data_IF_840325750687
#
_entry.id   IF_840325750687
#
_cell.length_a   1.000
_cell.length_b   1.000
_cell.length_c   1.000
_cell.angle_alpha   90.00
_cell.angle_beta   90.00
_cell.angle_gamma   90.00
#
_symmetry.space_group_name_H-M   'P 1'
#
loop_
_entity.id
_entity.type
_entity.pdbx_description
1 polymer ?
#
# COMPACT_ATOMS: atom_id res chain seq x y z
N UNK A 1 -44.96 27.64 -62.04
CA UNK A 1 -43.72 26.63 -62.85
C UNK A 1 -42.15 26.95 -62.60
N UNK A 2 -42.02 28.31 -62.43
CA UNK A 2 -40.30 28.35 -62.24
C UNK A 2 -40.18 28.28 -60.77
N UNK A 3 -40.77 28.67 -60.17
CA UNK A 3 -40.84 28.33 -58.33
C UNK A 3 -40.46 26.70 -57.68
N UNK A 4 -41.05 25.76 -58.65
CA UNK A 4 -40.91 24.75 -58.79
C UNK A 4 -39.68 23.80 -59.11
N UNK A 5 -39.28 24.83 -60.30
CA UNK A 5 -37.92 24.49 -60.46
C UNK A 5 -36.65 24.43 -60.16
N UNK A 6 -37.04 25.70 -59.19
CA UNK A 6 -35.59 26.23 -58.83
C UNK A 6 -35.47 25.39 -57.23
N UNK A 7 -37.21 25.29 -56.54
CA UNK A 7 -37.09 24.41 -55.56
C UNK A 7 -36.57 22.90 -55.76
N UNK A 8 -36.80 22.34 -56.69
CA UNK A 8 -36.29 20.87 -57.34
C UNK A 8 -34.47 20.99 -57.55
N UNK A 9 -34.05 21.97 -57.86
CA UNK A 9 -32.76 22.06 -58.03
C UNK A 9 -31.67 22.47 -56.27
N UNK A 10 -32.56 23.17 -55.92
CA UNK A 10 -31.78 23.29 -54.34
C UNK A 10 -32.00 22.11 -53.87
N UNK A 11 -33.16 21.41 -53.78
CA UNK A 11 -33.28 19.75 -53.02
C UNK A 11 -32.06 19.02 -53.84
N UNK A 12 -31.83 19.22 -55.10
CA UNK A 12 -30.90 18.31 -55.78
C UNK A 12 -29.79 18.75 -55.04
N UNK A 13 -28.99 19.83 -55.09
CA UNK A 13 -27.95 20.43 -54.79
C UNK A 13 -27.62 19.77 -53.11
N UNK A 14 -29.03 20.49 -52.64
CA UNK A 14 -28.69 20.15 -50.99
C UNK A 14 -28.47 18.40 -50.98
N UNK A 15 -29.33 17.55 -51.40
CA UNK A 15 -28.91 16.19 -51.51
C UNK A 15 -27.22 15.55 -51.91
N UNK A 16 -26.68 16.45 -53.00
CA UNK A 16 -25.49 16.27 -53.40
C UNK A 16 -24.66 16.39 -52.05
N UNK A 17 -24.68 17.64 -51.69
CA UNK A 17 -23.82 18.03 -50.64
C UNK A 17 -23.92 17.42 -49.32
N UNK A 18 -25.60 16.93 -48.79
CA UNK A 18 -25.46 16.14 -47.88
C UNK A 18 -24.61 14.53 -47.99
N UNK A 19 -24.86 14.16 -49.42
CA UNK A 19 -24.28 12.66 -49.78
C UNK A 19 -22.54 12.85 -49.68
N UNK A 20 -22.35 13.78 -50.00
CA UNK A 20 -20.70 14.28 -49.67
C UNK A 20 -19.96 14.50 -48.60
N UNK A 21 -21.08 14.79 -47.46
CA UNK A 21 -20.65 15.26 -46.33
C UNK A 21 -21.00 13.69 -45.50
N UNK A 22 -21.94 12.86 -45.81
CA UNK A 22 -21.75 11.65 -45.28
C UNK A 22 -20.36 11.05 -45.80
N UNK A 23 -20.35 10.91 -46.58
CA UNK A 23 -18.65 10.13 -47.06
C UNK A 23 -17.54 10.71 -46.33
N UNK A 24 -17.31 11.74 -46.20
CA UNK A 24 -16.34 12.74 -45.63
C UNK A 24 -16.67 12.14 -44.30
N UNK A 25 -18.02 12.34 -43.65
CA UNK A 25 -18.14 11.82 -42.12
C UNK A 25 -17.67 10.39 -41.64
N UNK A 26 -17.62 9.10 -42.50
CA UNK A 26 -17.02 7.86 -42.54
C UNK A 26 -15.30 7.92 -42.68
N UNK A 27 -14.96 8.52 -43.51
CA UNK A 27 -13.29 8.66 -44.05
C UNK A 27 -12.96 9.17 -42.90
N UNK A 28 -13.16 10.32 -41.84
CA UNK A 28 -13.23 10.89 -41.09
C UNK A 28 -12.85 10.06 -39.18
N UNK A 29 -14.30 9.01 -39.61
CA UNK A 29 -14.25 7.83 -38.44
C UNK A 29 -13.34 7.00 -38.44
N UNK A 30 -12.45 6.51 -39.85
CA UNK A 30 -11.66 5.66 -40.27
C UNK A 30 -10.23 5.88 -39.77
N UNK A 31 -10.05 7.52 -39.98
CA UNK A 31 -8.85 7.92 -39.67
C UNK A 31 -8.56 8.24 -38.10
N UNK A 32 -10.20 8.52 -37.55
CA UNK A 32 -9.89 8.67 -35.80
C UNK A 32 -9.51 7.07 -35.19
N UNK A 33 -10.21 5.92 -35.76
CA UNK A 33 -10.26 4.47 -35.41
C UNK A 33 -8.62 4.40 -35.60
N UNK A 34 -7.97 4.41 -36.67
CA UNK A 34 -6.34 4.36 -36.72
C UNK A 34 -5.39 5.14 -35.64
N UNK A 35 -5.99 6.42 -35.21
CA UNK A 35 -4.97 7.07 -35.00
C UNK A 35 -4.96 6.99 -33.19
N UNK A 36 -6.59 6.27 -32.81
CA UNK A 36 -7.03 5.77 -31.34
C UNK A 36 -5.90 4.58 -31.38
N UNK A 37 -5.48 3.52 -32.08
CA UNK A 37 -5.00 2.71 -32.09
C UNK A 37 -3.39 2.32 -32.11
N UNK A 38 -3.02 3.68 -33.29
CA UNK A 38 -1.79 4.49 -32.93
C UNK A 38 -1.17 4.86 -31.75
N UNK A 39 -1.93 5.43 -30.85
CA UNK A 39 -2.10 6.25 -29.41
C UNK A 39 -1.85 4.98 -28.40
N UNK A 40 -2.90 4.23 -28.79
CA UNK A 40 -2.76 2.88 -27.65
C UNK A 40 -2.06 2.50 -27.49
N UNK A 41 -1.16 1.60 -28.78
CA UNK A 41 0.06 1.29 -29.19
C UNK A 41 0.99 2.00 -28.49
N UNK A 42 1.03 3.24 -28.70
CA UNK A 42 2.22 3.83 -28.14
C UNK A 42 2.38 3.83 -26.33
N UNK A 43 1.32 4.54 -26.23
CA UNK A 43 1.09 4.07 -24.62
C UNK A 43 1.37 2.83 -23.74
N UNK A 44 1.11 1.76 -24.35
CA UNK A 44 1.49 0.40 -24.34
C UNK A 44 2.54 0.51 -24.19
N UNK A 45 3.80 0.47 -25.37
CA UNK A 45 5.22 0.70 -25.35
C UNK A 45 5.39 2.28 -24.20
N UNK A 46 5.83 2.46 -23.73
CA UNK A 46 5.48 3.46 -22.80
C UNK A 46 5.56 2.99 -21.39
N UNK A 47 4.02 2.78 -21.55
CA UNK A 47 4.24 1.32 -19.71
C UNK A 47 5.01 0.60 -20.13
N UNK A 48 5.80 -0.46 -21.10
CA UNK A 48 6.78 -1.52 -21.10
C UNK A 48 7.86 -0.35 -20.67
N UNK A 49 7.95 0.08 -21.15
CA UNK A 49 9.31 1.09 -21.40
C UNK A 49 9.79 1.40 -19.49
N UNK A 50 8.67 2.04 -19.00
CA UNK A 50 8.21 2.58 -17.35
C UNK A 50 9.10 1.41 -16.73
N UNK A 51 8.08 0.15 -16.71
CA UNK A 51 8.78 -1.11 -16.35
C UNK A 51 9.82 -1.79 -16.24
N UNK A 52 10.44 -1.41 -17.49
CA UNK A 52 11.89 -1.82 -17.85
C UNK A 52 13.22 -0.60 -17.40
N UNK A 53 12.61 0.55 -17.42
CA UNK A 53 13.27 1.45 -16.25
C UNK A 53 13.61 1.10 -15.09
N UNK A 54 14.33 0.62 -14.38
CA UNK A 54 14.95 -0.37 -12.97
C UNK A 54 14.76 1.28 -12.83
N UNK A 55 14.29 1.06 -11.32
CA UNK A 55 14.56 1.91 -10.50
C UNK A 55 15.74 2.72 -10.13
N UNK A 56 16.62 3.06 -10.88
CA UNK A 56 17.64 3.50 -10.60
C UNK A 56 18.15 4.59 -10.88
N UNK A 57 17.70 5.33 -11.23
CA UNK A 57 17.46 7.04 -11.28
C UNK A 57 16.51 7.53 -10.50
N UNK A 58 16.02 7.38 -9.39
CA UNK A 58 15.32 7.98 -8.08
C UNK A 58 15.61 7.26 -7.27
N UNK A 59 16.34 7.39 -6.31
CA UNK A 59 17.40 6.84 -5.42
C UNK A 59 16.20 6.14 -3.72
N UNK A 60 17.15 5.24 -3.45
CA UNK A 60 17.13 4.91 -2.16
C UNK A 60 16.06 3.74 -1.52
N UNK A 61 17.21 2.65 -1.51
CA UNK A 61 16.49 1.43 -0.35
C UNK A 61 15.89 0.42 -0.30
N UNK A 62 16.27 -0.86 0.29
CA UNK A 62 15.90 -1.91 -0.32
C UNK A 62 14.92 -3.25 0.34
N UNK A 63 14.05 -3.58 -0.28
CA UNK A 63 13.80 -5.19 0.03
C UNK A 63 14.19 -6.61 -0.77
N UNK A 64 14.51 -7.03 0.21
CA UNK A 64 14.88 -8.60 0.31
C UNK A 64 14.06 -9.48 -0.03
N UNK A 65 14.09 -10.67 -0.32
CA UNK A 65 13.58 -11.74 -0.44
C UNK A 65 14.13 -12.57 -1.17
N UNK A 66 14.72 -13.68 -0.42
CA UNK A 66 14.71 -15.29 -0.72
C UNK A 66 14.95 -16.11 0.60
N UNK A 67 14.19 -17.30 0.16
CA UNK A 67 13.91 -17.80 1.38
C UNK A 67 14.36 -19.19 1.94
N UNK A 68 14.38 -19.42 3.02
CA UNK A 68 14.90 -20.22 4.18
C UNK A 68 14.61 -21.74 3.46
N UNK A 69 15.88 -22.25 2.62
CA UNK A 69 15.04 -24.13 2.30
C UNK A 69 15.99 -24.76 3.77
N UNK A 70 15.73 -25.67 4.37
CA UNK A 70 16.32 -26.79 5.21
C UNK A 70 16.42 -27.56 4.30
N UNK A 71 17.80 -27.96 5.05
CA UNK A 71 18.12 -29.36 5.05
C UNK A 71 18.91 -30.53 6.03
N UNK A 72 18.58 -31.33 6.88
CA UNK A 72 19.49 -32.09 7.82
C UNK A 72 20.48 -32.72 7.22
N UNK A 73 21.58 -33.18 7.76
CA UNK A 73 22.16 -33.87 8.92
C UNK A 73 23.64 -34.74 8.51
N UNK A 74 24.85 -34.22 9.12
CA UNK A 74 25.98 -35.45 9.65
C UNK A 74 26.69 -34.86 11.16
N UNK A 75 26.42 -35.31 12.06
CA UNK A 75 27.44 -34.78 12.92
C UNK A 75 28.61 -35.86 13.29
N UNK A 76 29.80 -34.96 13.07
CA UNK A 76 30.91 -35.87 13.57
C UNK A 76 31.46 -34.83 15.08
N UNK A 77 31.89 -35.53 16.13
CA UNK A 77 32.20 -34.74 17.17
C UNK A 77 33.95 -34.83 17.01
N UNK A 78 34.61 -33.41 16.94
CA UNK A 78 35.85 -33.17 17.44
C UNK A 78 36.42 -32.98 18.93
N UNK A 79 37.38 -33.14 19.32
CA UNK A 79 38.16 -33.28 20.93
C UNK A 79 37.24 -32.23 21.48
N UNK A 80 37.14 -30.58 21.26
CA UNK A 80 36.48 -29.75 22.23
C UNK A 80 34.98 -29.32 22.04
N UNK A 81 34.33 -30.48 22.14
CA UNK A 81 32.40 -30.41 22.31
C UNK A 81 31.63 -29.36 21.41
N UNK A 82 32.40 -28.71 20.75
CA UNK A 82 31.89 -27.71 19.52
C UNK A 82 31.71 -28.72 18.20
N UNK A 83 30.00 -28.77 17.58
CA UNK A 83 29.85 -28.91 16.44
C UNK A 83 30.48 -28.33 15.33
N UNK A 84 31.63 -29.12 14.83
CA UNK A 84 32.11 -28.16 13.50
C UNK A 84 31.63 -29.23 12.41
N UNK A 85 31.33 -28.20 11.23
CA UNK A 85 30.82 -28.58 10.36
C UNK A 85 32.13 -29.38 9.08
N UNK A 86 32.21 -30.36 8.71
CA UNK A 86 33.89 -31.19 8.33
C UNK A 86 33.58 -30.11 6.75
N UNK A 87 34.05 -29.11 6.51
CA UNK A 87 34.15 -27.97 5.60
C UNK A 87 34.74 -26.69 5.71
N UNK A 88 34.97 -26.17 6.77
CA UNK A 88 35.44 -25.11 7.15
C UNK A 88 36.96 -25.79 7.71
N UNK A 89 37.88 -25.82 7.36
CA UNK A 89 39.66 -25.58 7.59
C UNK A 89 39.66 -24.30 8.47
N UNK A 90 40.37 -24.67 9.60
CA UNK A 90 40.68 -23.24 10.92
C UNK A 90 41.76 -22.10 10.20
N UNK A 91 42.63 -22.47 8.72
CA UNK A 91 42.92 -21.37 7.62
C UNK A 91 41.82 -20.43 7.68
N UNK A 92 40.85 -20.77 6.90
CA UNK A 92 40.04 -20.53 6.28
C UNK A 92 38.82 -19.56 7.27
N UNK A 93 38.75 -20.23 8.40
CA UNK A 93 38.23 -19.01 9.18
C UNK A 93 39.00 -17.64 9.65
N UNK A 94 40.43 -17.91 9.91
CA UNK A 94 41.08 -16.41 10.05
C UNK A 94 40.94 -15.79 9.13
N UNK A 95 41.30 -16.37 7.32
CA UNK A 95 41.05 -15.72 6.23
C UNK A 95 39.99 -15.11 6.41
N UNK A 96 38.71 -15.46 6.55
CA UNK A 96 37.82 -14.89 6.45
C UNK A 96 37.28 -13.84 7.75
N UNK A 97 38.23 -13.75 8.88
CA UNK A 97 38.00 -12.92 9.92
C UNK A 97 38.67 -11.76 9.56
N UNK A 98 39.64 -12.22 8.70
CA UNK A 98 40.89 -11.10 7.79
C UNK A 98 40.08 -10.08 7.01
N UNK A 99 39.44 -10.80 6.50
CA UNK A 99 38.60 -10.25 4.82
C UNK A 99 37.61 -9.44 5.57
N UNK A 100 37.02 -10.23 7.13
CA UNK A 100 35.47 -8.80 7.39
C UNK A 100 36.18 -8.42 8.40
N UNK A 101 37.09 -8.08 9.10
CA UNK A 101 37.94 -6.98 9.65
C UNK A 101 38.31 -5.71 9.06
N UNK A 102 38.77 -6.51 7.66
CA UNK A 102 39.58 -5.25 6.07
C UNK A 102 38.14 -4.84 5.81
N UNK A 103 37.25 -5.08 5.46
CA UNK A 103 35.46 -4.63 4.87
C UNK A 103 35.31 -4.26 6.26
N UNK A 104 35.09 -4.15 7.24
CA UNK A 104 34.34 -3.49 8.20
C UNK A 104 35.06 -2.40 8.45
N UNK A 105 36.58 -2.48 8.58
CA UNK A 105 36.97 -0.91 8.20
C UNK A 105 36.82 -0.39 7.07
N UNK A 106 36.26 -0.86 6.28
CA UNK A 106 36.31 0.25 5.07
C UNK A 106 34.46 0.58 5.39
N UNK A 107 34.04 0.06 6.06
CA UNK A 107 32.18 0.15 6.25
C UNK A 107 32.38 1.95 7.12
N UNK A 108 32.82 2.98 6.82
CA UNK A 108 32.24 3.92 7.43
C UNK A 108 30.90 3.83 8.36
N UNK A 109 30.86 3.93 9.46
CA UNK A 109 29.76 3.79 10.48
C UNK A 109 28.88 4.31 10.60
N UNK A 110 27.74 4.09 10.16
CA UNK A 110 26.59 4.49 9.84
C UNK A 110 26.25 5.36 10.69
N UNK A 111 26.29 6.71 10.57
CA UNK A 111 25.64 8.17 11.09
C UNK A 111 24.62 7.83 11.71
N UNK A 112 24.66 7.40 12.71
CA UNK A 112 22.56 7.55 14.00
C UNK A 112 22.13 8.75 13.39
N UNK A 113 21.40 9.11 12.56
CA UNK A 113 20.52 10.00 12.96
C UNK A 113 20.18 10.96 14.19
N UNK A 114 20.75 11.90 14.31
CA UNK A 114 20.26 13.05 15.88
C UNK A 114 19.09 12.84 16.72
N UNK A 115 17.93 12.33 15.04
CA UNK A 115 16.49 12.19 15.98
C UNK A 115 16.37 10.74 16.40
N UNK A 116 17.15 10.13 16.85
CA UNK A 116 17.03 8.28 17.34
C UNK A 116 17.38 8.80 18.51
N UNK A 117 16.05 8.46 19.76
CA UNK A 117 16.29 8.47 20.93
C UNK A 117 17.30 7.63 21.60
N UNK A 118 18.08 8.35 22.39
CA UNK A 118 18.97 7.61 23.52
C UNK A 118 19.08 6.28 24.03
N UNK A 119 19.70 5.57 24.42
CA UNK A 119 19.32 4.14 25.39
C UNK A 119 18.62 5.03 26.75
N UNK A 120 19.34 6.43 27.41
CA UNK A 120 18.93 6.56 28.65
C UNK A 120 17.24 7.27 28.49
N UNK A 121 16.85 7.92 27.21
CA UNK A 121 15.68 8.23 27.04
C UNK A 121 14.49 7.22 27.31
N UNK A 122 15.39 6.27 26.52
CA UNK A 122 13.92 4.78 26.27
C UNK A 122 14.07 4.59 27.94
N UNK A 123 14.89 4.26 28.77
CA UNK A 123 14.47 3.91 30.10
C UNK A 123 13.28 4.80 30.87
N UNK A 124 13.35 5.94 30.28
CA UNK A 124 12.56 6.78 30.86
C UNK A 124 11.14 6.96 30.74
N UNK A 125 11.08 5.93 29.65
CA UNK A 125 9.09 5.58 29.42
C UNK A 125 8.80 4.78 30.40
N UNK A 126 7.20 5.17 30.77
CA UNK A 126 6.54 4.77 31.82
C UNK A 126 5.17 4.75 31.01
N UNK A 127 4.47 3.43 31.59
CA UNK A 127 3.39 3.38 30.91
C UNK A 127 2.18 4.71 31.86
N UNK A 128 1.76 5.40 30.75
CA UNK A 128 0.63 6.37 31.24
C UNK A 128 -0.41 6.20 31.41
N UNK A 129 -0.98 4.93 30.48
CA UNK A 129 -3.08 4.16 30.96
C UNK A 129 -2.92 2.93 30.18
N UNK A 130 -3.60 2.75 30.20
CA UNK A 130 -4.11 1.22 29.75
C UNK A 130 -5.31 1.22 29.76
N UNK A 131 -5.91 0.57 28.48
CA UNK A 131 -7.68 0.88 28.27
C UNK A 131 -7.68 -0.66 27.40
N UNK A 132 -8.86 -1.66 28.24
CA UNK A 132 -9.13 -3.13 27.30
C UNK A 132 -10.54 -2.66 25.93
N UNK A 133 -9.50 -2.29 24.74
CA UNK A 133 -10.24 -1.66 23.66
C UNK A 133 -11.14 -2.69 23.12
N UNK A 134 -10.73 -4.00 23.35
CA UNK A 134 -11.55 -5.12 22.38
C UNK A 134 -11.72 -6.23 23.34
N UNK A 135 -12.70 -7.44 22.61
CA UNK A 135 -13.42 -8.15 23.72
C UNK A 135 -11.89 -9.07 23.98
N UNK A 136 -12.48 -9.29 25.36
CA UNK A 136 -11.67 -10.17 26.39
C UNK A 136 -11.58 -11.58 25.98
N UNK A 137 -12.61 -12.17 25.15
CA UNK A 137 -12.43 -13.35 24.65
C UNK A 137 -11.42 -13.69 23.86
N UNK A 138 -10.56 -13.36 23.03
CA UNK A 138 -9.70 -13.56 21.84
C UNK A 138 -8.56 -12.23 22.07
N UNK A 139 -8.14 -12.50 22.65
CA UNK A 139 -6.79 -12.08 23.38
C UNK A 139 -5.94 -11.47 21.84
N UNK A 140 -5.52 -9.88 21.50
CA UNK A 140 -4.80 -9.52 20.43
C UNK A 140 -5.25 -8.40 19.69
N UNK A 141 -4.61 -7.58 19.54
CA UNK A 141 -4.73 -6.26 18.69
C UNK A 141 -3.47 -6.74 17.95
N UNK A 142 -3.99 -6.34 16.72
CA UNK A 142 -2.88 -6.85 15.07
C UNK A 142 -2.61 -5.66 14.98
N UNK A 143 -3.09 -4.47 14.49
CA UNK A 143 -2.51 -3.14 14.43
C UNK A 143 -3.25 -2.28 15.16
N UNK A 144 -2.34 -0.66 14.92
CA UNK A 144 -2.41 -0.38 15.82
C UNK A 144 -1.87 1.39 14.51
N UNK A 145 -2.79 2.63 14.79
CA UNK A 145 -2.27 4.08 14.17
C UNK A 145 -2.58 5.08 15.08
N UNK A 146 -2.05 6.09 14.84
CA UNK A 146 -1.94 7.11 15.58
C UNK A 146 -2.34 8.19 14.71
N UNK A 147 -3.61 9.09 14.60
CA UNK A 147 -3.47 10.16 13.78
C UNK A 147 -2.70 11.75 14.10
N UNK A 148 -1.96 12.09 13.07
CA UNK A 148 -0.76 13.19 13.49
C UNK A 148 -1.24 14.12 13.74
N UNK A 149 -1.80 14.98 13.79
CA UNK A 149 -2.92 15.89 14.27
C UNK A 149 -4.14 15.79 15.07
N UNK A 150 -4.48 14.81 15.68
CA UNK A 150 -5.63 14.76 16.47
C UNK A 150 -4.99 13.52 17.38
N UNK A 151 -5.07 13.57 18.72
CA UNK A 151 -4.70 12.52 19.68
C UNK A 151 -5.79 11.51 19.41
N UNK A 152 -6.70 11.06 17.97
CA UNK A 152 -7.02 9.87 17.99
C UNK A 152 -6.04 8.62 17.60
N UNK A 153 -6.57 7.77 18.25
CA UNK A 153 -5.87 6.28 18.21
C UNK A 153 -6.97 4.91 17.72
N UNK A 154 -6.30 4.51 16.97
CA UNK A 154 -7.52 2.87 15.96
C UNK A 154 -6.66 2.42 16.14
N UNK A 155 -7.67 1.17 16.67
CA UNK A 155 -6.68 -0.04 16.92
C UNK A 155 -8.01 -1.37 16.11
N UNK A 156 -6.86 -2.16 15.42
CA UNK A 156 -7.51 -3.44 14.95
C UNK A 156 -6.95 -4.58 15.48
N UNK A 157 -8.12 -5.41 15.84
CA UNK A 157 -8.45 -6.12 16.55
C UNK A 157 -8.79 -7.67 16.03
N UNK A 158 -8.12 -9.12 16.54
CA UNK A 158 -8.55 -10.22 16.22
C UNK A 158 -10.95 -10.45 16.40
N UNK A 159 -11.12 -9.25 16.81
CA UNK A 159 -12.63 -9.58 17.32
C UNK A 159 -13.06 -8.86 16.03
N UNK A 160 -12.58 -8.90 14.80
CA UNK A 160 -13.19 -8.16 13.77
C UNK A 160 -13.45 -6.52 13.76
N UNK A 161 -13.47 -6.17 14.57
CA UNK A 161 -13.86 -4.84 14.94
C UNK A 161 -12.16 -3.71 14.78
N UNK A 162 -12.46 -2.31 14.01
CA UNK A 162 -11.58 -1.47 14.32
C UNK A 162 -12.20 -0.65 15.41
N UNK A 163 -11.41 0.30 16.43
CA UNK A 163 -11.73 0.70 17.58
C UNK A 163 -11.14 1.85 17.42
N UNK A 164 -11.95 3.52 17.23
CA UNK A 164 -11.38 4.24 17.61
C UNK A 164 -11.65 5.11 18.61
N UNK A 165 -10.29 5.47 19.63
CA UNK A 165 -10.36 6.11 20.31
C UNK A 165 -9.51 7.18 20.56
N UNK A 166 -10.05 7.76 21.51
CA UNK A 166 -9.32 9.33 21.88
C UNK A 166 -8.86 9.27 23.26
N UNK A 167 -7.34 9.80 22.79
CA UNK A 167 -6.48 9.58 23.91
C UNK A 167 -7.00 10.83 25.22
N UNK A 168 -6.88 11.87 24.72
CA UNK A 168 -7.51 12.90 25.80
C UNK A 168 -8.38 13.11 26.69
N UNK A 169 -9.99 12.42 26.05
CA UNK A 169 -10.37 12.25 26.90
C UNK A 169 -10.33 10.60 27.39
N UNK A 170 -9.72 9.59 27.13
CA UNK A 170 -9.66 8.40 27.62
C UNK A 170 -11.21 7.64 26.56
N UNK A 171 -12.06 7.81 26.07
CA UNK A 171 -12.99 7.24 25.58
C UNK A 171 -13.09 6.15 23.92
N UNK A 172 -13.98 5.61 24.15
CA UNK A 172 -14.08 4.89 22.51
C UNK A 172 -14.78 5.94 22.20
N UNK A 173 -14.30 6.55 20.41
CA UNK A 173 -15.31 7.29 20.07
C UNK A 173 -16.16 6.60 19.06
N UNK A 174 -16.16 5.55 18.55
CA UNK A 174 -16.39 4.95 17.10
C UNK A 174 -16.15 3.80 17.61
N UNK A 175 -16.55 2.03 17.17
CA UNK A 175 -16.35 0.82 16.66
C UNK A 175 -16.78 0.24 15.56
N UNK A 176 -15.90 0.37 14.74
CA UNK A 176 -16.21 0.05 13.29
C UNK A 176 -16.07 -1.66 12.89
N UNK A 177 -17.55 -1.59 12.71
CA UNK A 177 -17.85 -3.34 12.29
C UNK A 177 -18.31 -3.32 11.36
N UNK A 178 -18.08 -4.34 10.52
CA UNK A 178 -18.38 -4.71 9.04
C UNK A 178 -17.18 -5.75 8.22
N UNK A 179 -16.06 -6.06 9.03
CA UNK A 179 -15.47 -6.71 8.66
C UNK A 179 -15.80 -8.74 9.06
N UNK A 180 -15.20 -9.88 8.50
CA UNK A 180 -15.98 -10.88 9.06
C UNK A 180 -14.70 -11.85 9.07
N UNK A 181 -13.64 -11.05 9.42
CA UNK A 181 -12.22 -11.56 10.08
C UNK A 181 -11.24 -10.91 10.47
N UNK A 182 -10.76 -11.18 11.06
CA UNK A 182 -9.55 -10.12 11.95
C UNK A 182 -8.74 -9.30 11.10
N UNK A 183 -8.90 -8.06 11.51
CA UNK A 183 -8.35 -6.72 11.08
C UNK A 183 -6.92 -7.27 11.21
N UNK A 184 -5.87 -7.16 10.07
CA UNK A 184 -4.16 -7.34 9.99
C UNK A 184 -3.66 -5.85 9.67
N UNK A 185 -4.31 -5.27 8.94
CA UNK A 185 -3.84 -3.51 8.89
C UNK A 185 -4.60 -2.80 8.99
N UNK A 186 -4.02 -1.52 9.63
CA UNK A 186 -5.40 -0.47 10.09
C UNK A 186 -3.90 0.78 9.60
N UNK A 187 -4.82 1.28 8.74
CA UNK A 187 -3.86 3.18 8.22
C UNK A 187 -5.19 4.04 8.38
N UNK A 188 -4.58 5.21 8.77
CA UNK A 188 -5.17 6.68 8.84
C UNK A 188 -5.00 7.25 7.85
N UNK A 189 -5.34 7.98 6.84
CA UNK A 189 -5.14 8.64 6.07
C UNK A 189 -5.48 10.66 6.90
N UNK A 190 -4.68 10.94 6.84
CA UNK A 190 -4.78 12.59 7.28
C UNK A 190 -5.31 13.69 7.14
N UNK A 191 -5.12 13.66 5.50
CA UNK A 191 -5.86 14.09 4.66
C UNK A 191 -7.33 14.42 4.72
N UNK A 192 -7.86 12.96 4.48
CA UNK A 192 -9.64 13.05 3.98
C UNK A 192 -10.30 12.97 5.35
N UNK A 193 -9.46 12.31 6.20
CA UNK A 193 -10.49 11.65 7.68
C UNK A 193 -10.42 10.22 7.61
N UNK A 194 -9.63 9.61 6.50
CA UNK A 194 -10.03 8.38 6.10
C UNK A 194 -9.25 7.20 7.05
N UNK A 195 -10.35 6.24 7.45
CA UNK A 195 -9.42 5.31 7.95
C UNK A 195 -9.41 4.05 6.88
N UNK A 196 -8.48 3.14 6.63
CA UNK A 196 -8.20 2.47 5.97
C UNK A 196 -7.71 1.02 6.73
N UNK A 197 -8.85 0.04 6.94
CA UNK A 197 -8.98 -1.28 7.67
C UNK A 197 -8.88 -2.54 6.32
N UNK A 198 -7.57 -3.13 6.61
CA UNK A 198 -7.87 -4.37 5.90
C UNK A 198 -7.73 -5.58 6.80
N UNK A 199 -8.55 -6.59 6.04
CA UNK A 199 -8.85 -8.18 6.63
C UNK A 199 -8.47 -9.37 6.25
N UNK A 200 -8.39 -10.60 6.85
CA UNK A 200 -8.12 -11.55 6.29
C UNK A 200 -9.16 -12.36 5.35
N UNK A 201 -10.23 -11.62 5.05
CA UNK A 201 -11.33 -11.79 4.25
C UNK A 201 -10.96 -10.93 3.00
N UNK A 202 -9.96 -10.67 2.78
CA UNK A 202 -9.20 -9.68 1.49
C UNK A 202 -9.92 -9.09 0.79
N UNK A 203 -10.85 -8.23 2.09
CA UNK A 203 -11.52 -6.97 1.86
C UNK A 203 -11.06 -5.98 2.07
N UNK A 204 -10.80 -5.02 1.68
CA UNK A 204 -10.38 -3.88 2.56
C UNK A 204 -11.76 -2.70 2.98
N UNK A 205 -11.69 -2.06 3.81
CA UNK A 205 -12.60 -0.88 4.06
C UNK A 205 -12.26 0.00 4.35
N UNK A 206 -13.16 1.23 3.84
CA UNK A 206 -12.83 2.70 3.66
C UNK A 206 -13.70 3.32 4.79
N UNK A 207 -13.73 3.54 6.17
CA UNK A 207 -14.35 4.66 6.99
C UNK A 207 -13.50 5.77 6.69
N UNK A 208 -15.12 6.94 6.32
CA UNK A 208 -15.12 8.20 6.91
C UNK A 208 -15.84 8.52 7.63
N UNK A 209 -15.05 9.81 8.62
CA UNK A 209 -15.01 10.18 9.50
C UNK A 209 -16.58 11.44 8.87
N UNK A 210 -17.74 11.00 8.55
CA UNK A 210 -18.76 12.09 8.94
C UNK A 210 -19.30 12.51 10.55
N UNK A 211 -18.51 13.11 11.19
CA UNK A 211 -18.40 13.81 12.31
C UNK A 211 -20.00 14.42 12.63
N UNK A 212 -21.01 14.29 11.45
CA UNK A 212 -22.26 14.68 12.12
C UNK A 212 -23.18 13.36 12.15
N UNK A 213 -22.95 12.27 12.11
CA UNK A 213 -23.43 11.11 12.15
C UNK A 213 -23.55 10.64 13.94
N UNK A 214 -22.36 10.34 14.50
CA UNK A 214 -21.86 10.05 15.82
C UNK A 214 -22.62 10.47 16.87
N UNK A 215 -23.25 11.42 16.88
CA UNK A 215 -23.67 11.98 18.21
C UNK A 215 -24.99 11.18 18.71
N UNK A 216 -25.17 10.50 18.17
CA UNK A 216 -26.64 9.72 18.51
C UNK A 216 -26.48 8.08 18.64
N UNK A 217 -26.89 7.85 20.28
CA UNK A 217 -26.22 5.90 19.82
C UNK A 217 -26.96 5.42 18.76
N UNK A 218 -26.26 4.21 18.59
CA UNK A 218 -26.71 3.18 17.82
C UNK A 218 -27.08 3.23 16.54
N UNK A 219 -26.11 3.97 15.69
CA UNK A 219 -26.01 4.07 14.25
C UNK A 219 -25.84 2.46 13.68
N UNK A 220 -26.38 1.66 14.26
CA UNK A 220 -27.06 0.14 13.07
C UNK A 220 -27.65 0.69 11.33
N UNK A 221 -26.92 2.23 11.16
CA UNK A 221 -28.07 3.08 9.85
C UNK A 221 -26.74 3.02 9.09
N UNK A 222 -25.77 2.19 8.74
CA UNK A 222 -25.05 2.29 7.21
C UNK A 222 -24.64 1.19 6.76
N UNK A 223 -25.44 0.46 6.17
CA UNK A 223 -25.76 -0.45 5.30
C UNK A 223 -26.49 -1.60 4.84
N UNK A 224 -26.58 -0.51 3.90
CA UNK A 224 -27.66 -0.77 2.61
C UNK A 224 -26.80 0.01 1.54
#
# INVERSE_FOLDING_TARGET
>A
MLSNFALEQQLHTARQELSHALYQHDAACRVIARLKKERDESRALLALAERQIPASMAGVAPAAVVSNGKRAMEDEIGPDGKKIRPGINPVMIDELTECNTMLSAQRKKRQVPPSLASIDELERYTQISSHPLHKTNKPGILSMDIHPSKDIVATGGIDTNAVLFDRTSGQILCTLAGHSKKITTLKFVPRDELVVTGSADKMLILFASRLSCCNYGACDLCMK
#
